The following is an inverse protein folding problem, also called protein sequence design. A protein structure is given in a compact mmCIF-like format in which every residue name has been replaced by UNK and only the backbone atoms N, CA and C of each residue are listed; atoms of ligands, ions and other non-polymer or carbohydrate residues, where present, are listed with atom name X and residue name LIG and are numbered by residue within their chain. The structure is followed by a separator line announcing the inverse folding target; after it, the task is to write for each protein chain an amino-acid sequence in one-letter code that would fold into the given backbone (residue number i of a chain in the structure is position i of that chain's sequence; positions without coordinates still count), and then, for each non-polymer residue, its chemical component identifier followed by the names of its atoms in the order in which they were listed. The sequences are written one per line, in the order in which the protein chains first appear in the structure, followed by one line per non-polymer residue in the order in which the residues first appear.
data_IF_693820082338
#
_entry.id   IF_693820082338
#
_cell.length_a   1.000
_cell.length_b   1.000
_cell.length_c   1.000
_cell.angle_alpha   90.00
_cell.angle_beta   90.00
_cell.angle_gamma   90.00
#
_symmetry.space_group_name_H-M   'P 1'
#
loop_
_entity.id
_entity.type
_entity.pdbx_description
1 polymer ?
#
# COMPACT_ATOMS: atom_id res chain seq x y z
N UNK A 1 6.71 -12.48 -1.18
CA UNK A 1 8.12 -12.94 -1.64
C UNK A 1 7.49 -13.89 -2.56
N UNK A 2 8.15 -14.21 -3.76
CA UNK A 2 8.34 -15.15 -5.02
C UNK A 2 9.68 -15.94 -4.83
N UNK A 3 9.45 -16.71 -5.67
CA UNK A 3 11.02 -17.62 -5.50
C UNK A 3 10.93 -19.00 -6.17
N UNK A 4 11.98 -19.66 -6.42
CA UNK A 4 11.88 -20.59 -7.23
C UNK A 4 12.87 -21.68 -6.32
N UNK A 5 12.35 -22.54 -5.94
CA UNK A 5 13.01 -23.85 -5.40
C UNK A 5 13.66 -25.14 -5.97
N UNK A 6 14.89 -25.22 -5.81
CA UNK A 6 15.28 -26.22 -5.88
C UNK A 6 15.77 -27.39 -5.10
N UNK A 7 15.39 -28.68 -5.34
CA UNK A 7 15.71 -29.82 -4.52
C UNK A 7 16.33 -30.61 -4.89
N UNK A 8 16.98 -31.42 -4.18
CA UNK A 8 17.23 -32.80 -4.28
C UNK A 8 15.93 -33.53 -3.90
N UNK A 9 15.66 -34.47 -4.45
CA UNK A 9 14.19 -35.27 -4.63
C UNK A 9 14.73 -36.28 -4.12
N UNK A 10 15.67 -37.24 -3.62
CA UNK A 10 16.27 -38.28 -3.43
C UNK A 10 15.52 -38.56 -2.04
N UNK A 11 14.94 -39.16 -1.75
CA UNK A 11 14.19 -40.24 -0.36
C UNK A 11 13.22 -39.04 -0.06
N UNK A 12 12.83 -37.79 -0.38
CA UNK A 12 12.07 -36.89 -0.01
C UNK A 12 9.85 -37.22 -0.23
N UNK A 13 9.46 -37.20 0.71
CA UNK A 13 8.15 -37.73 0.52
C UNK A 13 7.47 -36.46 0.27
N UNK A 14 6.98 -36.22 -1.05
CA UNK A 14 6.63 -35.04 -2.14
C UNK A 14 5.38 -34.72 -1.33
N UNK A 15 4.45 -35.84 -1.01
CA UNK A 15 3.21 -35.27 -0.65
C UNK A 15 3.64 -34.54 1.02
N UNK A 16 3.48 -34.58 1.64
CA UNK A 16 4.19 -34.02 2.66
C UNK A 16 5.32 -32.70 2.67
N UNK A 17 5.91 -32.62 1.53
CA UNK A 17 6.24 -31.61 1.10
C UNK A 17 5.26 -30.47 0.45
N UNK A 18 4.99 -31.26 0.10
CA UNK A 18 3.83 -29.93 -1.11
C UNK A 18 2.48 -29.53 -0.06
N UNK A 19 2.39 -30.40 0.92
CA UNK A 19 1.48 -30.16 2.00
C UNK A 19 1.48 -29.06 2.38
N UNK A 20 2.91 -29.23 3.27
CA UNK A 20 3.93 -27.93 3.94
C UNK A 20 4.15 -26.48 3.98
N UNK A 21 4.24 -26.74 2.71
CA UNK A 21 4.46 -25.42 1.86
C UNK A 21 3.01 -25.17 1.17
N UNK A 22 2.54 -26.08 1.09
CA UNK A 22 0.97 -25.05 0.43
C UNK A 22 0.12 -24.29 1.44
N UNK A 23 0.47 -24.60 2.58
CA UNK A 23 -0.03 -23.67 4.27
C UNK A 23 0.90 -22.61 3.98
N UNK A 24 1.73 -22.11 3.67
CA UNK A 24 3.17 -20.95 3.40
C UNK A 24 2.37 -20.32 2.20
N UNK A 25 1.99 -20.71 1.35
CA UNK A 25 1.75 -20.08 0.07
C UNK A 25 0.94 -20.96 -1.10
N UNK A 26 1.14 -20.33 -2.50
CA UNK A 26 0.66 -21.11 -3.33
C UNK A 26 1.96 -21.40 -3.95
N UNK A 27 2.06 -22.41 -5.02
CA UNK A 27 2.85 -22.78 -5.70
C UNK A 27 2.65 -24.18 -6.76
N UNK A 28 3.62 -24.06 -8.07
CA UNK A 28 3.38 -24.42 -9.07
C UNK A 28 4.86 -25.36 -9.56
N UNK A 29 4.73 -26.73 -9.85
CA UNK A 29 6.05 -27.25 -10.10
C UNK A 29 6.34 -27.24 -11.57
N UNK A 30 7.35 -27.13 -12.36
CA UNK A 30 7.39 -26.83 -13.74
C UNK A 30 8.65 -27.61 -13.90
N UNK A 31 9.41 -28.58 -14.78
CA UNK A 31 10.16 -29.75 -14.76
C UNK A 31 11.49 -29.70 -13.74
N UNK A 32 10.30 -30.38 -12.70
CA UNK A 32 11.24 -30.53 -11.02
C UNK A 32 11.37 -29.19 -10.63
N UNK A 33 11.39 -27.99 -11.23
CA UNK A 33 11.38 -26.74 -10.01
C UNK A 33 10.29 -26.21 -9.31
N UNK A 34 9.80 -25.75 -7.83
CA UNK A 34 9.02 -25.35 -7.42
C UNK A 34 8.94 -24.50 -7.68
N UNK A 35 8.13 -23.39 -7.99
CA UNK A 35 7.58 -22.18 -8.21
C UNK A 35 7.13 -21.68 -6.71
N UNK A 36 7.27 -20.72 -5.65
CA UNK A 36 6.42 -20.94 -4.94
C UNK A 36 5.97 -19.03 -4.70
N UNK A 37 4.84 -18.97 -4.13
CA UNK A 37 4.29 -17.51 -4.08
C UNK A 37 3.55 -17.37 -2.40
N UNK A 38 4.72 -16.66 -1.65
CA UNK A 38 3.94 -16.51 -0.25
C UNK A 38 2.22 -15.84 -0.09
N UNK A 39 1.78 -17.09 0.66
CA UNK A 39 0.70 -16.13 1.12
C UNK A 39 1.08 -14.92 2.94
N UNK A 40 0.68 -13.90 2.86
CA UNK A 40 0.95 -13.12 3.27
C UNK A 40 2.62 -12.92 3.90
N UNK A 41 2.76 -12.46 5.34
CA UNK A 41 4.34 -12.50 5.73
C UNK A 41 4.96 -13.98 6.05
N UNK A 42 5.40 -14.51 5.01
CA UNK A 42 6.48 -15.64 5.09
C UNK A 42 7.83 -15.57 4.53
N UNK A 43 8.72 -15.56 5.58
CA UNK A 43 9.83 -15.05 5.34
C UNK A 43 10.75 -16.61 4.83
N UNK A 44 11.58 -16.38 4.09
CA UNK A 44 12.75 -17.04 3.11
C UNK A 44 13.03 -18.21 4.50
N UNK A 45 13.25 -17.93 5.51
CA UNK A 45 13.75 -18.42 6.19
C UNK A 45 12.82 -19.88 7.60
N UNK A 46 11.42 -19.24 7.34
CA UNK A 46 9.98 -19.73 7.79
C UNK A 46 9.84 -21.32 6.30
N UNK A 47 10.32 -20.56 5.55
CA UNK A 47 10.19 -21.57 4.00
C UNK A 47 10.81 -22.81 4.10
N UNK A 48 12.14 -22.05 4.29
CA UNK A 48 13.53 -23.35 4.55
C UNK A 48 13.07 -24.41 5.47
N UNK A 49 12.51 -23.39 6.66
CA UNK A 49 12.40 -24.71 8.06
C UNK A 49 11.50 -25.66 7.83
N UNK A 50 10.31 -25.45 6.51
CA UNK A 50 9.05 -26.08 6.12
C UNK A 50 9.91 -27.11 5.32
N UNK A 51 10.15 -26.64 4.35
CA UNK A 51 10.89 -27.82 3.63
C UNK A 51 11.84 -28.70 4.40
N UNK A 52 12.85 -28.30 5.29
CA UNK A 52 13.93 -28.93 5.99
C UNK A 52 12.98 -30.43 6.94
N UNK A 53 11.89 -29.57 7.32
CA UNK A 53 10.76 -31.01 8.39
C UNK A 53 10.31 -32.05 7.16
N UNK A 54 10.25 -31.66 5.97
CA UNK A 54 10.02 -32.85 4.88
C UNK A 54 11.16 -33.25 4.44
N UNK A 55 12.36 -33.40 5.28
CA UNK A 55 12.95 -34.39 5.34
C UNK A 55 14.22 -33.90 4.03
N UNK A 56 13.85 -33.03 3.48
CA UNK A 56 14.96 -32.51 2.43
C UNK A 56 16.06 -31.77 2.69
N UNK A 57 17.11 -32.75 2.07
CA UNK A 57 18.36 -32.31 3.07
C UNK A 57 19.10 -31.07 2.66
N UNK A 58 19.01 -31.10 1.14
CA UNK A 58 19.29 -29.62 0.44
C UNK A 58 18.28 -28.71 -0.47
N UNK A 59 18.23 -27.80 -0.50
CA UNK A 59 18.14 -26.86 -0.92
C UNK A 59 18.35 -25.62 -1.52
N UNK A 60 17.92 -24.96 -2.68
CA UNK A 60 18.43 -23.81 -2.52
C UNK A 60 16.98 -23.44 -3.50
N UNK A 61 16.82 -22.04 -2.35
CA UNK A 61 15.82 -20.89 -2.48
C UNK A 61 16.19 -19.62 -3.51
N UNK A 62 15.85 -19.47 -4.45
CA UNK A 62 16.32 -18.10 -5.33
C UNK A 62 15.26 -17.19 -5.03
N UNK A 63 15.19 -16.37 -4.82
CA UNK A 63 13.96 -15.36 -4.90
C UNK A 63 13.86 -14.19 -6.44
N UNK A 64 12.70 -14.47 -6.75
CA UNK A 64 12.64 -14.03 -7.88
C UNK A 64 12.19 -12.12 -7.45
N UNK A 65 12.87 -11.36 -8.62
CA UNK A 65 13.17 -10.18 -8.24
C UNK A 65 12.42 -9.28 -9.67
N UNK A 66 12.01 -7.91 -9.92
CA UNK A 66 11.66 -7.64 -10.97
C UNK A 66 12.57 -7.50 -11.88
N UNK A 67 13.96 -7.26 -11.51
CA UNK A 67 15.32 -7.20 -12.33
C UNK A 67 15.43 -8.61 -13.22
N UNK A 68 14.98 -9.63 -12.04
CA UNK A 68 15.26 -11.51 -12.50
C UNK A 68 13.98 -11.84 -13.77
N UNK A 69 13.36 -11.04 -13.57
CA UNK A 69 11.78 -11.67 -14.73
C UNK A 69 12.05 -11.75 -15.87
N UNK A 70 13.27 -10.95 -16.49
CA UNK A 70 13.65 -11.19 -18.05
C UNK A 70 14.93 -11.78 -18.41
N UNK A 71 14.82 -13.21 -17.18
CA UNK A 71 15.59 -14.09 -17.12
C UNK A 71 14.25 -15.69 -17.16
N UNK A 72 13.40 -15.26 -17.00
CA UNK A 72 11.79 -15.76 -16.83
C UNK A 72 10.90 -15.99 -17.83
N UNK A 73 10.97 -17.00 -18.76
CA UNK A 73 10.32 -16.80 -19.85
C UNK A 73 8.35 -17.73 -19.53
N UNK A 74 7.81 -17.63 -20.46
CA UNK A 74 6.58 -18.55 -20.52
C UNK A 74 5.48 -18.13 -19.00
N UNK A 75 4.97 -19.37 -18.65
CA UNK A 75 3.97 -18.52 -18.09
C UNK A 75 4.38 -18.77 -17.10
N UNK A 76 5.75 -19.11 -16.58
CA UNK A 76 6.49 -18.43 -15.09
C UNK A 76 6.38 -16.93 -15.02
N UNK A 77 7.29 -16.20 -16.21
CA UNK A 77 7.28 -15.20 -16.30
C UNK A 77 5.91 -14.40 -16.41
N UNK A 78 4.51 -14.81 -17.36
CA UNK A 78 3.60 -14.23 -16.75
C UNK A 78 2.90 -13.81 -15.18
N UNK A 79 2.91 -15.26 -14.52
CA UNK A 79 2.56 -15.07 -12.98
C UNK A 79 3.55 -14.49 -12.30
N UNK A 80 4.61 -14.25 -12.04
CA UNK A 80 5.72 -13.33 -11.62
C UNK A 80 5.46 -11.99 -12.12
N UNK A 81 5.25 -11.27 -13.53
CA UNK A 81 4.75 -10.21 -13.64
C UNK A 81 3.23 -10.01 -13.10
N UNK A 82 2.22 -10.80 -13.25
CA UNK A 82 1.33 -10.43 -12.14
C UNK A 82 1.78 -10.54 -10.94
N UNK A 83 2.18 -10.91 -10.32
CA UNK A 83 2.88 -10.97 -8.70
C UNK A 83 3.11 -9.35 -8.57
N UNK A 84 3.98 -9.16 -9.38
CA UNK A 84 4.49 -7.78 -9.39
C UNK A 84 3.56 -6.78 -9.21
N UNK A 85 2.68 -6.93 -10.42
CA UNK A 85 1.52 -5.09 -10.66
C UNK A 85 0.88 -5.74 -9.53
N UNK A 86 0.15 -6.66 -9.20
CA UNK A 86 -0.48 -6.43 -7.86
C UNK A 86 -0.34 -5.76 -6.49
N UNK A 87 1.27 -6.32 -6.53
CA UNK A 87 2.52 -5.84 -5.27
C UNK A 87 2.32 -4.36 -5.23
N UNK A 88 2.79 -3.64 -6.26
CA UNK A 88 2.36 -2.73 -6.84
C UNK A 88 1.27 -1.97 -6.76
N UNK A 89 0.72 -2.27 -7.18
CA UNK A 89 -1.57 -1.41 -6.96
C UNK A 89 -1.57 -1.83 -5.42
N UNK A 90 -1.03 -2.28 -4.77
CA UNK A 90 -1.13 -2.53 -3.03
C UNK A 90 -0.46 -1.72 -2.35
N UNK A 91 1.00 -1.43 -2.56
CA UNK A 91 1.44 -0.51 -2.31
C UNK A 91 1.24 1.26 -2.59
N UNK A 92 0.53 1.25 -3.33
CA UNK A 92 -0.09 2.81 -4.19
C UNK A 92 -0.92 2.74 -3.43
N UNK A 93 -2.39 1.92 -3.29
CA UNK A 93 -3.53 1.72 -2.10
C UNK A 93 -3.13 2.20 -0.94
N UNK A 94 -1.98 1.39 -0.42
CA UNK A 94 -1.60 1.56 1.14
C UNK A 94 -1.36 3.03 1.39
N UNK A 95 -0.16 3.54 0.44
CA UNK A 95 0.93 4.99 0.36
C UNK A 95 -1.10 6.11 0.34
N UNK A 96 -1.86 5.97 -0.48
CA UNK A 96 -2.85 6.79 -0.60
C UNK A 96 -3.77 6.55 0.39
N UNK A 97 -3.98 5.84 1.29
CA UNK A 97 -4.41 5.64 2.68
C UNK A 97 -3.82 6.27 3.37
N UNK A 98 -2.33 5.95 3.48
CA UNK A 98 -1.74 6.57 4.89
C UNK A 98 -1.73 7.71 4.49
N UNK A 99 -1.65 8.82 3.80
CA UNK A 99 -2.02 10.07 2.72
C UNK A 99 -3.14 11.02 3.63
N UNK A 100 -4.48 10.10 3.11
CA UNK A 100 -5.12 10.83 3.36
C UNK A 100 -5.63 10.61 5.07
N UNK A 101 -5.02 9.85 5.89
CA UNK A 101 -5.54 9.52 7.03
C UNK A 101 -3.85 10.55 7.86
N UNK A 102 -2.86 10.93 7.37
CA UNK A 102 -2.68 12.12 7.89
C UNK A 102 -3.11 13.14 7.38
N UNK A 103 -3.53 13.56 5.95
CA UNK A 103 -4.41 14.82 5.99
C UNK A 103 -5.54 14.78 6.81
N UNK A 104 -6.23 14.10 6.97
CA UNK A 104 -7.56 13.99 8.53
C UNK A 104 -7.20 14.44 9.84
N UNK A 105 -5.72 13.77 10.36
CA UNK A 105 -5.41 14.23 11.89
C UNK A 105 -5.12 15.54 12.05
N UNK A 106 -4.34 16.20 10.63
CA UNK A 106 -3.97 17.67 10.70
C UNK A 106 -5.51 18.48 10.49
N UNK A 107 -6.27 17.65 9.83
CA UNK A 107 -7.60 18.85 10.05
C UNK A 107 -8.07 18.86 11.43
N UNK A 108 -8.36 17.07 12.01
CA UNK A 108 -8.38 17.81 13.15
C UNK A 108 -7.90 18.20 13.84
N UNK A 109 -6.25 18.14 14.21
CA UNK A 109 -5.51 19.55 14.57
C UNK A 109 -5.92 21.08 14.93
N UNK A 110 -6.36 21.11 13.54
CA UNK A 110 -6.52 22.33 13.18
C UNK A 110 -8.00 22.62 13.57
N UNK A 111 -8.21 21.93 13.46
CA UNK A 111 -10.13 21.75 14.38
C UNK A 111 -10.16 22.37 15.65
N UNK A 112 -9.21 21.87 16.67
CA UNK A 112 -9.27 21.85 17.97
C UNK A 112 -8.18 22.91 18.64
N UNK A 113 -6.86 23.38 17.63
CA UNK A 113 -6.97 24.78 17.33
C UNK A 113 -7.71 26.23 17.52
N UNK A 114 -8.70 25.85 16.16
CA UNK A 114 -9.33 26.83 16.02
C UNK A 114 -10.99 27.02 17.45
N UNK A 115 -10.98 25.91 17.93
CA UNK A 115 -11.83 25.59 19.07
C UNK A 115 -11.42 26.42 20.17
N UNK A 116 -10.09 26.15 20.48
CA UNK A 116 -8.99 26.86 21.56
C UNK A 116 -9.14 28.11 21.53
N UNK A 117 -8.95 28.89 20.43
CA UNK A 117 -8.89 30.10 19.77
C UNK A 117 -9.97 30.96 19.66
N UNK A 118 -11.20 30.37 19.76
CA UNK A 118 -12.52 30.95 19.94
C UNK A 118 -12.78 30.80 21.39
N UNK A 119 -12.26 30.08 22.24
CA UNK A 119 -12.32 29.79 23.64
C UNK A 119 -11.75 30.91 24.17
N UNK A 120 -10.36 31.00 23.51
CA UNK A 120 -9.44 32.02 24.09
C UNK A 120 -9.84 33.87 24.01
N UNK A 121 -10.79 34.06 22.74
CA UNK A 121 -10.96 35.36 22.77
C UNK A 121 -9.95 35.53 21.70
N UNK A 122 -8.89 35.14 21.49
CA UNK A 122 -8.10 35.21 20.56
C UNK A 122 -8.03 35.34 19.02
N UNK A 123 -9.82 34.92 18.69
CA UNK A 123 -10.33 35.53 17.31
C UNK A 123 -10.99 36.76 17.70
N UNK A 124 -10.25 38.12 16.81
CA UNK A 124 -10.80 39.28 17.08
C UNK A 124 -12.08 38.92 16.06
N UNK A 125 -12.96 39.14 16.32
CA UNK A 125 -13.83 39.20 15.37
C UNK A 125 -13.85 40.28 13.72
N UNK A 126 -13.58 40.13 12.97
CA UNK A 126 -13.17 41.04 11.71
C UNK A 126 -14.26 41.57 11.78
N UNK A 127 -13.93 43.14 11.96
CA UNK A 127 -15.61 44.15 12.08
C UNK A 127 -16.37 43.78 10.69
N UNK A 128 -17.31 43.96 10.74
CA UNK A 128 -17.97 44.27 9.82
C UNK A 128 -18.25 45.53 8.81
N UNK A 129 -17.83 45.49 7.56
CA UNK A 129 -17.84 46.91 7.13
C UNK A 129 -19.16 47.24 7.27
N UNK A 130 -19.38 47.92 8.06
CA UNK A 130 -20.59 48.71 7.98
C UNK A 130 -20.95 49.62 6.50
N UNK A 131 -21.65 49.56 5.60
CA UNK A 131 -21.73 49.60 4.02
C UNK A 131 -22.05 51.27 4.17
N UNK A 132 -21.00 51.99 4.24
CA UNK A 132 -21.98 53.62 4.01
C UNK A 132 -22.94 53.69 3.58
N UNK A 133 -24.33 53.57 4.25
CA UNK A 133 -25.44 53.96 3.25
C UNK A 133 -25.55 55.66 3.12
N UNK A 134 -24.70 56.14 1.85
CA UNK A 134 -24.75 57.77 1.73
C UNK A 134 -26.07 57.86 1.19
N UNK A 135 -26.57 59.02 1.84
CA UNK A 135 -28.28 59.48 1.99
C UNK A 135 -27.86 60.59 0.70
N UNK A 136 -27.97 60.11 -0.21
CA UNK A 136 -28.36 61.29 -1.50
C UNK A 136 -29.32 62.00 -0.68
N UNK A 137 -28.61 63.41 0.00
CA UNK A 137 -29.40 64.24 0.11
C UNK A 137 -29.97 65.40 -1.28
N UNK A 138 -30.87 65.48 -1.41
CA UNK A 138 -31.38 66.00 -2.56
C UNK A 138 -31.53 67.50 -2.00
N UNK A 139 -31.49 68.39 -3.15
CA UNK A 139 -31.03 69.94 -3.37
C UNK A 139 -31.74 70.20 -4.76
N UNK A 140 -33.15 70.94 -4.33
CA UNK A 140 -33.65 71.23 -5.23
C UNK A 140 -33.34 72.79 -5.57
N UNK A 141 -32.86 73.79 -6.55
CA UNK A 141 -32.78 75.18 -6.46
C UNK A 141 -33.69 75.51 -7.84
N UNK A 142 -34.53 75.46 -7.55
CA UNK A 142 -35.14 77.12 -8.65
C UNK A 142 -34.58 77.66 -9.49
N UNK A 143 -35.61 77.30 -10.69
CA UNK A 143 -35.79 78.66 -11.35
C UNK A 143 -35.72 79.85 -11.47
N UNK A 144 -35.18 80.72 -12.36
CA UNK A 144 -36.06 81.89 -13.01
C UNK A 144 -35.66 82.33 -14.04
N UNK A 145 -36.48 82.22 -15.04
CA UNK A 145 -36.82 83.15 -16.08
C UNK A 145 -36.16 82.52 -17.60
#
# INVERSE_FOLDING_TARGET
MICKIILDYTGVDMETLLDKIGNLGSFMMIKGVIYFQTLGECSKQKLKSAIKRSGVTDCVILEITEDSLCNEGGYVGDWAREYFTNLAAKRAIDEMNSEKYRKQMEIEALKVELAQALVSGQLIAVPKNKDKEETADGRRDEDPE
#
